data_IF_708920577813
#
_entry.id   IF_708920577813
#
_cell.length_a   1.000
_cell.length_b   1.000
_cell.length_c   1.000
_cell.angle_alpha   90.00
_cell.angle_beta   90.00
_cell.angle_gamma   90.00
#
_symmetry.space_group_name_H-M   'P 1'
#
loop_
_entity.id
_entity.type
_entity.pdbx_description
1 polymer ?
#
# COMPACT_ATOMS: atom_id res chain seq x y z
N UNK A 1 10.07 -8.96 -13.61
CA UNK A 1 9.30 -7.66 -13.70
C UNK A 1 7.79 -8.41 -13.96
N UNK A 2 7.57 -9.44 -15.04
CA UNK A 2 6.30 -10.18 -15.24
C UNK A 2 5.46 -10.54 -13.61
N UNK A 3 6.60 -11.65 -12.91
CA UNK A 3 6.03 -12.07 -11.73
C UNK A 3 5.87 -10.84 -10.64
N UNK A 4 6.34 -9.87 -10.46
CA UNK A 4 6.27 -8.45 -9.67
C UNK A 4 4.71 -8.19 -9.96
N UNK A 5 4.38 -8.45 -11.47
CA UNK A 5 2.85 -7.34 -12.04
C UNK A 5 1.80 -8.13 -11.74
N UNK A 6 1.95 -9.36 -11.38
CA UNK A 6 1.36 -9.98 -11.20
C UNK A 6 1.02 -10.33 -9.15
N UNK A 7 1.92 -10.36 -9.21
CA UNK A 7 1.99 -10.32 -7.57
C UNK A 7 1.29 -8.93 -6.84
N UNK A 8 1.48 -7.87 -7.24
CA UNK A 8 1.46 -6.79 -7.19
C UNK A 8 -0.29 -6.53 -7.52
N UNK A 9 -1.01 -7.00 -8.50
CA UNK A 9 -2.34 -6.77 -8.97
C UNK A 9 -2.96 -7.85 -8.13
N UNK A 10 -2.73 -9.00 -7.77
CA UNK A 10 -3.29 -9.95 -6.79
C UNK A 10 -3.30 -9.08 -5.41
N UNK A 11 -2.25 -8.71 -4.91
CA UNK A 11 -2.53 -7.67 -3.34
C UNK A 11 -3.65 -6.64 -3.74
N UNK A 12 -3.41 -5.91 -4.85
CA UNK A 12 -4.42 -5.02 -5.24
C UNK A 12 -6.24 -5.42 -5.30
N UNK A 13 -5.92 -6.73 -5.89
CA UNK A 13 -7.61 -7.18 -6.20
C UNK A 13 -7.69 -7.48 -4.74
N UNK A 14 -7.15 -8.34 -3.90
CA UNK A 14 -7.32 -7.85 -2.18
C UNK A 14 -7.74 -7.10 -1.46
N UNK A 15 -6.56 -6.25 -1.33
CA UNK A 15 -7.18 -4.74 -1.08
C UNK A 15 -8.23 -4.67 -1.50
N UNK A 16 -8.96 -4.52 -2.53
CA UNK A 16 -9.98 -3.93 -3.15
C UNK A 16 -11.05 -4.96 -2.30
N UNK A 17 -11.11 -5.75 -2.69
CA UNK A 17 -11.77 -6.70 -1.75
C UNK A 17 -12.16 -6.44 -0.14
N UNK A 18 -11.23 -6.11 0.60
CA UNK A 18 -11.34 -5.79 1.90
C UNK A 18 -11.47 -4.62 1.73
N UNK A 19 -11.42 -3.89 1.34
CA UNK A 19 -12.10 -1.68 1.19
C UNK A 19 -13.33 -1.93 0.77
N UNK A 20 -14.02 -2.94 -0.01
CA UNK A 20 -15.19 -2.84 -0.29
C UNK A 20 -16.59 -3.55 1.19
N UNK A 21 -15.52 -4.74 1.65
CA UNK A 21 -16.57 -5.27 2.85
C UNK A 21 -16.45 -4.48 3.97
N UNK A 22 -14.69 -3.57 4.29
CA UNK A 22 -14.82 -2.37 5.23
C UNK A 22 -15.90 -1.49 4.82
N UNK A 23 -16.13 -0.67 3.64
CA UNK A 23 -17.12 0.01 3.25
C UNK A 23 -18.43 -0.52 3.61
N UNK A 24 -19.20 -1.96 2.83
CA UNK A 24 -20.36 -2.49 3.51
C UNK A 24 -20.53 -2.15 5.33
N UNK A 25 -19.40 -2.64 5.34
CA UNK A 25 -19.54 -2.70 7.27
C UNK A 25 -20.01 -1.42 7.79
N UNK A 26 -19.07 -0.33 6.90
CA UNK A 26 -19.62 0.56 7.59
C UNK A 26 -21.11 1.79 7.30
N UNK A 27 -21.19 1.35 6.07
CA UNK A 27 -22.79 1.17 5.56
C UNK A 27 -23.78 0.66 6.56
N UNK A 28 -23.68 -0.94 6.68
CA UNK A 28 -24.19 -1.15 7.61
C UNK A 28 -24.42 -1.00 9.15
N UNK A 29 -23.33 -0.27 10.14
CA UNK A 29 -23.42 0.56 11.15
C UNK A 29 -24.08 1.89 11.15
N UNK A 30 -24.06 2.51 9.74
CA UNK A 30 -25.08 3.80 9.61
C UNK A 30 -26.57 3.15 9.60
N UNK A 31 -26.85 2.29 8.83
CA UNK A 31 -28.29 1.95 9.09
C UNK A 31 -28.49 1.35 10.42
N UNK A 32 -28.08 0.61 11.13
CA UNK A 32 -28.06 0.25 12.37
C UNK A 32 -28.33 1.18 13.04
N UNK A 33 -27.35 2.18 13.69
CA UNK A 33 -27.39 3.06 13.76
C UNK A 33 -28.99 4.02 13.80
N UNK A 34 -28.86 4.02 12.51
CA UNK A 34 -30.63 5.35 11.94
C UNK A 34 -31.93 4.08 12.77
N UNK A 35 -32.19 3.03 12.10
CA UNK A 35 -33.23 2.10 12.59
C UNK A 35 -33.11 1.61 14.02
N UNK A 36 -31.91 1.00 14.43
CA UNK A 36 -31.97 0.18 15.81
C UNK A 36 -31.80 1.09 16.92
N UNK A 37 -31.24 2.61 16.83
CA UNK A 37 -30.94 3.36 17.92
C UNK A 37 -28.96 3.00 17.84
N UNK A 38 -28.61 1.93 17.59
CA UNK A 38 -27.23 1.69 18.00
C UNK A 38 -25.76 1.27 16.80
N UNK A 39 -24.73 1.69 16.73
CA UNK A 39 -24.16 1.36 15.84
C UNK A 39 -23.49 -0.33 16.15
N UNK A 40 -23.13 -0.77 14.42
CA UNK A 40 -22.21 -1.88 15.36
C UNK A 40 -21.14 -1.97 16.11
N UNK A 41 -21.00 -2.65 16.60
CA UNK A 41 -19.79 -2.77 18.03
C UNK A 41 -18.61 -3.13 17.03
N UNK A 42 -17.78 -2.19 17.40
CA UNK A 42 -16.36 -3.13 16.76
C UNK A 42 -16.63 -2.39 15.13
N UNK A 43 -16.91 -1.60 15.00
CA UNK A 43 -17.11 -0.63 13.22
C UNK A 43 -15.84 -0.45 12.99
N UNK A 44 -15.14 0.53 14.27
CA UNK A 44 -14.06 1.40 14.33
C UNK A 44 -12.29 0.51 14.11
N UNK A 45 -12.92 -0.67 14.38
CA UNK A 45 -11.69 -1.27 14.81
C UNK A 45 -11.31 -2.45 13.64
N UNK A 46 -12.59 -2.86 13.24
CA UNK A 46 -12.95 -3.87 11.49
C UNK A 46 -11.82 -2.79 10.16
N UNK A 47 -13.01 -1.18 10.76
CA UNK A 47 -12.38 -0.32 9.93
C UNK A 47 -10.47 -0.29 9.54
N UNK A 48 -9.97 0.04 10.96
CA UNK A 48 -8.52 0.45 11.23
C UNK A 48 -7.97 -0.81 10.94
N UNK A 49 -8.27 -2.41 11.12
CA UNK A 49 -7.10 -3.56 10.93
C UNK A 49 -7.40 -3.42 9.59
N UNK A 50 -8.66 -3.35 8.50
CA UNK A 50 -9.23 -3.44 7.44
C UNK A 50 -8.28 -2.22 6.03
N UNK A 51 -8.38 -0.93 6.52
CA UNK A 51 -7.49 0.13 5.93
C UNK A 51 -6.16 -0.17 5.91
N UNK A 52 -5.79 -0.55 7.62
CA UNK A 52 -3.84 -1.26 7.83
C UNK A 52 -3.64 -1.97 6.74
N UNK A 53 -4.54 -3.04 6.67
CA UNK A 53 -4.18 -4.10 4.96
C UNK A 53 -4.31 -3.58 4.00
N UNK A 54 -5.28 -2.48 3.60
CA UNK A 54 -5.41 -2.14 2.15
C UNK A 54 -4.33 -1.63 1.55
N UNK A 55 -4.15 -0.36 2.77
CA UNK A 55 -3.12 0.27 2.27
C UNK A 55 -2.10 0.12 1.77
N UNK A 56 -1.06 -1.13 2.66
CA UNK A 56 -0.40 -1.61 2.40
C UNK A 56 -0.18 -2.63 1.01
N UNK A 57 -1.04 -3.22 1.01
CA UNK A 57 -2.07 -4.21 -0.23
C UNK A 57 -1.81 -3.31 -1.43
N UNK A 58 -2.24 -1.80 -1.84
CA UNK A 58 -2.42 -1.19 -2.96
C UNK A 58 -0.81 -0.40 -3.34
N UNK A 59 0.40 -0.89 -2.11
CA UNK A 59 1.45 0.21 -2.21
C UNK A 59 2.42 -0.32 -3.39
N UNK A 60 2.37 -1.81 -3.69
CA UNK A 60 3.22 -2.91 -4.50
C UNK A 60 3.11 -2.11 -5.84
N UNK A 61 1.47 -2.31 -6.19
CA UNK A 61 1.03 -2.10 -7.50
C UNK A 61 1.17 -0.64 -8.12
N UNK A 62 0.95 0.33 -7.20
CA UNK A 62 1.26 1.72 -7.20
C UNK A 62 2.50 2.28 -7.14
N UNK A 63 3.67 1.47 -6.82
CA UNK A 63 5.58 1.38 -6.69
C UNK A 63 5.57 0.94 -8.33
N UNK A 64 4.65 -0.51 -9.18
CA UNK A 64 5.18 -0.96 -10.29
C UNK A 64 4.82 -0.18 -11.24
N UNK A 65 3.39 0.62 -10.87
CA UNK A 65 2.87 1.45 -12.52
C UNK A 65 3.84 2.60 -11.88
N UNK A 66 4.73 3.37 -11.19
CA UNK A 66 5.10 4.20 -10.99
C UNK A 66 3.63 5.55 -10.53
N UNK A 67 2.77 5.08 -9.76
CA UNK A 67 1.76 5.74 -9.87
C UNK A 67 1.76 6.95 -8.65
N UNK A 68 3.17 7.10 -7.57
CA UNK A 68 3.66 7.75 -6.63
C UNK A 68 3.63 9.01 -7.12
N UNK A 69 2.51 9.61 -6.46
CA UNK A 69 2.93 11.65 -6.68
C UNK A 69 4.47 12.26 -7.26
N UNK A 70 4.65 12.79 -8.34
CA UNK A 70 6.02 13.40 -8.50
C UNK A 70 5.98 14.36 -8.29
N UNK A 71 6.55 15.93 -7.59
CA UNK A 71 6.75 17.00 -7.57
C UNK A 71 7.65 17.68 -8.23
N UNK A 72 7.33 17.99 -10.15
CA UNK A 72 8.27 18.40 -10.51
C UNK A 72 8.71 19.89 -10.63
N UNK A 73 7.80 20.56 -9.38
CA UNK A 73 8.47 22.37 -9.77
C UNK A 73 9.46 22.86 -9.62
N UNK A 74 9.87 21.52 -8.90
CA UNK A 74 11.83 22.17 -8.31
C UNK A 74 12.59 21.39 -9.23
N UNK A 75 12.75 20.16 -10.58
CA UNK A 75 12.99 19.90 -11.36
C UNK A 75 12.79 20.21 -12.56
N UNK A 76 11.94 21.36 -12.76
CA UNK A 76 11.60 21.46 -14.37
C UNK A 76 12.75 21.72 -15.32
N UNK A 77 13.95 22.53 -15.00
CA UNK A 77 15.02 22.94 -15.36
C UNK A 77 15.65 22.09 -15.16
N UNK A 78 15.93 20.93 -14.66
CA UNK A 78 16.96 19.94 -14.34
C UNK A 78 17.45 19.28 -16.25
N UNK A 79 18.42 18.69 -16.28
CA UNK A 79 18.73 17.97 -17.13
C UNK A 79 17.45 16.40 -16.92
N UNK A 80 17.88 15.75 -17.96
CA UNK A 80 17.41 13.89 -17.91
C UNK A 80 18.25 13.46 -16.79
N UNK A 81 19.63 13.49 -17.17
CA UNK A 81 20.61 12.80 -16.38
C UNK A 81 19.81 12.84 -14.88
N UNK A 82 19.44 14.08 -14.46
CA UNK A 82 19.37 14.97 -12.88
C UNK A 82 18.33 13.86 -12.81
N UNK A 83 17.16 14.02 -13.26
CA UNK A 83 15.54 14.12 -13.23
C UNK A 83 16.11 12.53 -13.05
N UNK A 84 16.48 12.00 -14.36
CA UNK A 84 16.70 9.85 -13.68
C UNK A 84 17.76 9.76 -12.53
N UNK A 85 18.37 10.32 -11.63
CA UNK A 85 19.14 10.21 -10.49
C UNK A 85 17.96 10.09 -9.38
N UNK A 86 17.23 11.36 -9.94
CA UNK A 86 16.72 12.09 -8.50
C UNK A 86 15.41 10.68 -8.58
N UNK A 87 14.93 10.15 -9.58
CA UNK A 87 14.08 9.36 -9.65
C UNK A 87 14.52 7.48 -8.88
N UNK A 88 15.82 7.32 -9.10
CA UNK A 88 16.37 6.37 -8.88
C UNK A 88 16.43 6.33 -7.09
N UNK A 89 17.05 7.38 -6.53
CA UNK A 89 17.38 7.89 -5.36
C UNK A 89 15.74 8.07 -4.84
N UNK A 90 14.40 8.52 -5.47
CA UNK A 90 13.18 8.32 -4.94
C UNK A 90 12.69 6.97 -4.87
N UNK A 91 12.96 5.97 -5.75
CA UNK A 91 13.08 5.01 -5.22
C UNK A 91 13.78 3.48 -4.68
N UNK A 92 15.31 4.01 -4.38
CA UNK A 92 15.56 3.73 -3.18
C UNK A 92 15.29 4.26 -2.05
N UNK A 93 14.45 4.74 -1.74
CA UNK A 93 14.39 5.74 -0.39
C UNK A 93 13.02 5.22 -0.08
N UNK A 94 12.18 5.17 -1.07
CA UNK A 94 10.92 4.29 -0.90
C UNK A 94 11.43 2.68 -0.15
N UNK A 95 11.83 2.07 -1.05
CA UNK A 95 12.68 0.72 -1.21
C UNK A 95 13.02 0.78 0.82
N UNK A 96 13.73 1.12 1.09
CA UNK A 96 14.44 1.28 2.25
C UNK A 96 13.03 1.95 3.24
N UNK A 97 12.16 2.83 3.00
CA UNK A 97 11.34 2.91 4.18
C UNK A 97 10.05 1.74 4.41
N UNK A 98 9.68 1.09 3.12
CA UNK A 98 8.94 0.20 2.93
C UNK A 98 9.56 -0.98 3.72
N UNK A 99 11.03 -1.40 3.54
CA UNK A 99 11.84 -2.81 4.34
C UNK A 99 12.01 -2.73 5.94
N UNK A 100 12.14 -1.09 6.38
CA UNK A 100 11.93 -0.86 7.34
C UNK A 100 10.45 -0.91 8.13
N UNK A 101 9.59 -0.10 7.32
CA UNK A 101 8.22 -0.62 7.97
C UNK A 101 7.77 -2.09 7.96
N UNK A 102 8.32 -2.80 6.93
CA UNK A 102 7.67 -4.45 7.10
C UNK A 102 8.50 -4.89 8.38
N UNK A 103 9.78 -4.49 8.31
CA UNK A 103 10.83 -5.27 9.40
C UNK A 103 10.03 -4.96 11.03
N UNK A 104 9.84 -3.49 10.93
CA UNK A 104 9.49 -2.80 12.46
C UNK A 104 7.55 -3.30 12.67
N UNK A 105 7.31 -3.73 11.57
CA UNK A 105 5.48 -3.76 11.60
C UNK A 105 5.51 -5.71 12.33
N UNK A 106 6.36 -6.54 11.35
CA UNK A 106 6.84 -7.63 11.76
C UNK A 106 7.08 -7.68 13.35
N UNK A 107 8.49 -6.85 13.78
CA UNK A 107 8.62 -7.09 15.46
C UNK A 107 7.48 -6.93 15.82
N UNK A 108 6.44 -5.96 15.94
CA UNK A 108 5.48 -5.54 16.77
C UNK A 108 4.60 -6.79 16.64
N UNK A 109 4.45 -7.51 15.49
CA UNK A 109 3.66 -8.64 15.43
C UNK A 109 4.16 -9.36 16.34
N UNK A 110 5.04 -10.24 15.96
CA UNK A 110 5.84 -10.91 17.16
C UNK A 110 5.58 -10.73 18.87
N UNK A 111 5.70 -9.26 18.95
CA UNK A 111 5.60 -8.49 20.19
C UNK A 111 4.39 -8.54 20.80
N UNK A 112 3.12 -8.49 19.76
CA UNK A 112 1.50 -8.16 20.16
C UNK A 112 1.22 -10.23 20.32
N UNK A 113 1.37 -10.94 19.24
CA UNK A 113 1.87 -12.21 19.79
C UNK A 113 1.74 -13.11 20.89
N UNK A 114 3.15 -12.28 21.45
CA UNK A 114 3.71 -12.94 22.84
C UNK A 114 2.96 -11.99 23.94
N UNK A 115 2.60 -11.32 23.90
CA UNK A 115 1.68 -10.29 24.80
C UNK A 115 0.08 -10.97 24.31
N UNK A 116 -0.57 -11.57 23.96
CA UNK A 116 -1.63 -12.33 23.64
C UNK A 116 -2.40 -10.77 23.13
N UNK A 117 -2.45 -9.57 22.61
CA UNK A 117 -2.55 -8.32 22.71
C UNK A 117 -3.99 -8.42 21.58
N UNK A 118 -5.12 -7.70 22.53
CA UNK A 118 -6.31 -7.93 21.33
C UNK A 118 -6.99 -6.47 21.63
N UNK A 119 -8.28 -6.17 20.79
CA UNK A 119 -8.71 -5.16 19.96
C UNK A 119 -9.10 -5.21 21.46
N UNK A 120 -9.99 -3.68 21.42
CA UNK A 120 -11.07 -3.64 23.02
C UNK A 120 -12.02 -4.06 22.79
N UNK A 121 -12.95 -3.69 21.50
CA UNK A 121 -14.12 -4.41 21.37
C UNK A 121 -14.45 -5.11 20.63
N UNK A 122 -13.95 -6.01 19.69
CA UNK A 122 -13.57 -7.31 19.04
C UNK A 122 -13.25 -8.54 19.36
N UNK A 123 -12.48 -7.95 20.78
CA UNK A 123 -11.18 -8.63 21.29
C UNK A 123 -10.48 -9.83 19.52
N UNK A 124 -9.81 -8.72 19.16
CA UNK A 124 -9.40 -9.10 17.58
C UNK A 124 -7.96 -9.11 17.86
N UNK A 125 -7.63 -10.69 17.47
CA UNK A 125 -5.83 -10.26 17.59
C UNK A 125 -5.00 -9.83 16.99
N UNK A 126 -4.53 -8.80 17.51
CA UNK A 126 -4.08 -7.67 16.95
C UNK A 126 -2.78 -8.15 15.91
N UNK A 127 -1.84 -9.29 16.11
CA UNK A 127 -0.43 -9.64 15.64
C UNK A 127 -1.45 -9.95 14.26
N UNK A 128 -2.61 -10.63 13.54
CA UNK A 128 -2.76 -10.79 12.82
C UNK A 128 -2.94 -9.57 11.88
N UNK A 129 -3.11 -8.46 12.04
CA UNK A 129 -3.23 -7.51 11.39
C UNK A 129 -1.78 -7.10 10.76
N UNK A 130 -1.04 -6.81 11.96
CA UNK A 130 0.50 -6.48 11.77
C UNK A 130 1.03 -7.51 11.07
N UNK A 131 1.03 -9.04 10.66
CA UNK A 131 1.76 -10.04 9.83
C UNK A 131 0.47 -9.98 8.18
N UNK A 132 -0.21 -9.26 8.32
CA UNK A 132 -1.13 -9.61 7.34
C UNK A 132 -0.45 -7.92 6.38
N UNK A 133 0.02 -7.23 6.96
CA UNK A 133 0.70 -5.94 6.74
C UNK A 133 2.14 -6.33 5.59
N UNK A 134 2.82 -7.29 6.48
CA UNK A 134 4.44 -7.50 6.12
C UNK A 134 4.57 -7.87 4.74
N UNK A 135 3.92 -8.62 3.66
CA UNK A 135 4.29 -9.12 2.92
C UNK A 135 3.67 -8.14 1.97
N UNK A 136 2.73 -7.70 1.67
CA UNK A 136 3.08 -6.55 0.65
C UNK A 136 4.10 -5.09 1.06
N UNK A 137 3.94 -5.06 1.84
CA UNK A 137 5.37 -3.64 2.40
C UNK A 137 6.70 -4.35 1.76
N UNK A 138 7.00 -5.68 2.04
CA UNK A 138 8.48 -6.46 1.53
C UNK A 138 8.33 -6.32 0.08
N UNK A 139 7.30 -7.20 -0.47
CA UNK A 139 7.22 -6.78 -1.88
C UNK A 139 7.14 -5.32 -2.61
N UNK A 140 6.61 -4.24 -2.12
CA UNK A 140 6.99 -2.92 -2.36
C UNK A 140 8.44 -2.39 -2.48
N UNK A 141 9.18 -2.99 -1.37
CA UNK A 141 10.37 -2.46 -1.02
C UNK A 141 11.25 -3.61 -1.98
N UNK A 142 10.63 -4.33 -2.56
CA UNK A 142 11.55 -5.48 -3.42
C UNK A 142 11.84 -4.54 -4.75
N UNK A 143 10.46 -4.57 -5.55
CA UNK A 143 9.66 -3.91 -6.32
C UNK A 143 10.59 -2.58 -6.76
N UNK A 144 10.57 -1.48 -5.16
CA UNK A 144 11.45 -0.45 -5.47
C UNK A 144 13.03 -0.13 -5.52
N UNK A 145 13.48 -1.17 -4.64
CA UNK A 145 15.28 -1.59 -4.94
C UNK A 145 15.27 -2.33 -6.59
N UNK A 146 14.30 -2.88 -7.37
CA UNK A 146 14.44 -3.60 -8.49
C UNK A 146 14.72 -2.33 -9.82
N UNK A 147 13.54 -1.36 -9.45
CA UNK A 147 13.25 -0.27 -10.30
C UNK A 147 14.59 0.94 -10.16
N UNK A 148 15.47 1.41 -9.06
CA UNK A 148 16.38 1.87 -8.10
C UNK A 148 17.30 1.22 -8.97
N UNK A 149 17.85 -0.08 -9.27
CA UNK A 149 18.62 -0.51 -9.87
C UNK A 149 18.73 -1.38 -11.39
N UNK A 150 17.21 -1.16 -11.93
CA UNK A 150 16.94 -1.68 -13.28
C UNK A 150 17.62 -0.32 -14.43
N UNK A 151 17.38 -0.74 -15.57
CA UNK A 151 17.41 0.27 -16.78
C UNK A 151 15.83 1.03 -16.49
N UNK A 152 15.49 2.35 -15.79
CA UNK A 152 14.32 2.92 -15.88
C UNK A 152 14.15 3.37 -17.53
N UNK A 153 12.92 3.41 -17.65
CA UNK A 153 12.93 4.17 -19.19
C UNK A 153 12.94 5.85 -19.05
N UNK A 154 13.19 6.38 -19.96
CA UNK A 154 13.51 8.29 -19.93
C UNK A 154 12.30 8.47 -19.81
N UNK A 155 12.38 9.68 -19.04
CA UNK A 155 11.13 10.11 -18.37
C UNK A 155 10.42 10.50 -19.05
N UNK A 156 10.32 11.08 -21.01
CA UNK A 156 10.06 11.44 -21.51
C UNK A 156 8.96 9.91 -22.09
N UNK A 157 9.46 9.00 -22.38
CA UNK A 157 8.51 7.97 -22.51
C UNK A 157 7.22 7.51 -21.33
N UNK A 158 7.18 8.08 -20.21
CA UNK A 158 5.89 7.59 -19.03
C UNK A 158 5.02 9.10 -19.57
N UNK A 159 5.35 9.96 -19.87
CA UNK A 159 4.81 11.75 -20.30
C UNK A 159 3.54 11.05 -21.02
N UNK A 160 4.16 10.65 -22.25
CA UNK A 160 3.82 10.09 -23.75
C UNK A 160 2.94 8.97 -23.35
N UNK A 161 3.13 8.06 -22.90
CA UNK A 161 2.04 6.85 -22.21
C UNK A 161 1.16 7.17 -21.31
N UNK A 162 0.89 8.24 -20.54
CA UNK A 162 0.24 9.11 -19.26
C UNK A 162 -0.76 10.00 -20.57
N UNK A 163 -0.41 10.35 -21.24
CA UNK A 163 -1.64 11.09 -22.64
C UNK A 163 -1.69 10.27 -23.52
N UNK A 164 -0.96 9.15 -24.12
CA UNK A 164 -1.71 8.27 -24.79
C UNK A 164 -3.09 7.94 -24.62
N UNK A 165 -4.05 7.72 -25.56
CA UNK A 165 -5.56 7.29 -25.62
C UNK A 165 -5.32 6.17 -25.33
N UNK A 166 -6.28 5.79 -24.02
CA UNK A 166 -7.13 4.44 -23.36
C UNK A 166 -7.35 3.76 -24.67
N UNK A 167 -6.56 3.02 -25.36
CA UNK A 167 -7.32 2.23 -26.56
C UNK A 167 -6.82 1.03 -26.41
N UNK A 168 -8.29 0.76 -26.12
CA UNK A 168 -9.01 -0.47 -26.12
C UNK A 168 -8.87 -1.54 -25.38
#
# INVERSE_FOLDING_TARGET
MRAFDLLARLCALFAGLVMMAVALATCGSIVSRQFFGAALLGDFELVQVGMAFAVAAFMPLCQIRRGNIIVDFFTTRASARTRNLLDRAGCLLLAIMCGLLAWRTLLGGLSAKEYESVTMLLQFPEWIAFVAMVPPLALTALIGLAQAFGAMPAAEDLADAQHAPASR
#
